data_IF_345632912478
#
_entry.id   IF_345632912478
#
_cell.length_a   1.000
_cell.length_b   1.000
_cell.length_c   1.000
_cell.angle_alpha   90.00
_cell.angle_beta   90.00
_cell.angle_gamma   90.00
#
_symmetry.space_group_name_H-M   'P 1'
#
loop_
_entity.id
_entity.type
_entity.pdbx_description
1 polymer ?
#
# COMPACT_ATOMS: atom_id res chain seq x y z
N UNK A 1 -13.70 -14.36 29.25
CA UNK A 1 -12.96 -14.82 27.79
C UNK A 1 -12.77 -13.42 27.07
N UNK A 2 -10.99 -13.43 26.93
CA UNK A 2 -10.05 -12.50 26.64
C UNK A 2 -9.70 -12.65 25.17
N UNK A 3 -10.32 -11.49 24.41
CA UNK A 3 -10.33 -11.69 23.02
C UNK A 3 -8.67 -10.89 23.16
N UNK A 4 -7.74 -11.89 22.17
CA UNK A 4 -6.20 -11.53 21.53
C UNK A 4 -6.87 -10.30 20.57
N UNK A 5 -6.20 -9.10 20.49
CA UNK A 5 -5.25 -8.82 19.52
C UNK A 5 -4.45 -7.74 19.43
N UNK A 6 -3.63 -7.86 20.10
CA UNK A 6 -2.79 -6.82 20.18
C UNK A 6 -1.43 -7.19 19.04
N UNK A 7 -1.97 -6.57 17.59
CA UNK A 7 -1.20 -6.71 16.29
C UNK A 7 -0.21 -5.45 16.55
N UNK A 8 0.60 -5.93 16.90
CA UNK A 8 1.75 -4.42 17.19
C UNK A 8 2.19 -4.53 15.33
N UNK A 9 1.52 -3.10 14.73
CA UNK A 9 2.30 -2.87 13.60
C UNK A 9 3.77 -3.06 13.40
N UNK A 10 4.34 -3.17 12.39
CA UNK A 10 5.61 -3.47 12.23
C UNK A 10 6.49 -2.21 12.31
N UNK A 11 7.60 -1.66 12.61
CA UNK A 11 7.89 -0.16 12.68
C UNK A 11 8.05 0.62 11.87
N UNK A 12 8.40 -0.29 10.33
CA UNK A 12 8.43 0.74 9.55
C UNK A 12 6.78 0.84 8.02
N UNK A 13 5.78 0.14 9.08
CA UNK A 13 4.92 0.98 9.13
C UNK A 13 4.37 2.04 9.37
N UNK A 14 4.34 3.44 8.70
CA UNK A 14 4.22 4.58 9.22
C UNK A 14 2.95 4.92 9.35
N UNK A 15 1.83 4.11 8.45
CA UNK A 15 0.67 5.18 8.65
C UNK A 15 -0.21 3.99 7.52
N UNK A 16 -1.17 2.79 8.18
CA UNK A 16 -2.01 2.08 7.63
C UNK A 16 -3.86 2.61 7.83
N UNK A 17 -4.15 2.45 7.66
CA UNK A 17 -6.11 2.87 7.22
C UNK A 17 -6.31 1.17 7.43
N UNK A 18 -7.26 1.12 8.01
CA UNK A 18 -7.99 0.25 8.85
C UNK A 18 -9.21 -0.52 7.39
N UNK A 19 -10.12 0.79 7.60
CA UNK A 19 -11.27 0.98 6.58
C UNK A 19 -10.61 0.89 5.10
N UNK A 20 -11.15 0.29 4.20
CA UNK A 20 -11.07 0.35 2.57
C UNK A 20 -11.84 0.83 2.04
N UNK A 21 -10.93 2.31 1.72
CA UNK A 21 -11.88 3.66 1.11
C UNK A 21 -12.39 3.32 -0.01
N UNK A 22 -13.72 4.00 -0.61
CA UNK A 22 -14.27 3.74 -1.60
C UNK A 22 -15.23 4.83 -2.25
N UNK A 23 -15.69 4.18 -3.10
CA UNK A 23 -16.27 6.04 -4.41
C UNK A 23 -17.09 7.01 -3.07
N UNK A 24 -16.90 8.22 -3.66
CA UNK A 24 -17.43 9.17 -3.07
C UNK A 24 -16.67 9.63 -1.32
N UNK A 25 -15.58 9.23 -1.05
CA UNK A 25 -14.96 9.17 -0.08
C UNK A 25 -13.75 10.32 -0.49
N UNK A 26 -12.87 10.76 -0.11
CA UNK A 26 -11.68 11.72 -0.69
C UNK A 26 -10.49 11.14 -0.27
N UNK A 27 -9.73 11.42 -0.97
CA UNK A 27 -8.21 11.14 -1.14
C UNK A 27 -7.63 11.33 0.36
N UNK A 28 -7.16 10.40 0.67
CA UNK A 28 -6.76 10.20 2.18
C UNK A 28 -5.17 11.61 2.34
N UNK A 29 -4.60 12.25 2.76
CA UNK A 29 -3.40 13.18 3.01
C UNK A 29 -2.21 11.87 2.56
N UNK A 30 -1.79 11.94 1.99
CA UNK A 30 0.08 11.06 1.80
C UNK A 30 0.67 11.96 2.07
N UNK A 31 2.07 11.17 3.00
CA UNK A 31 2.79 11.63 3.18
C UNK A 31 4.21 12.00 1.82
N UNK A 32 4.25 12.72 1.46
CA UNK A 32 5.16 12.83 0.24
C UNK A 32 6.63 12.19 0.22
N UNK A 33 6.95 11.73 0.78
CA UNK A 33 8.33 11.59 1.45
C UNK A 33 8.16 9.99 1.31
N UNK A 34 7.20 9.32 1.35
CA UNK A 34 7.23 7.92 1.77
C UNK A 34 6.57 6.98 0.32
N UNK A 35 6.87 6.27 0.49
CA UNK A 35 6.09 4.82 -0.31
C UNK A 35 4.72 4.39 -0.31
N UNK A 36 4.32 4.95 -1.11
CA UNK A 36 2.23 4.48 -0.59
C UNK A 36 1.95 3.25 -1.60
N UNK A 37 1.47 2.21 -0.59
CA UNK A 37 0.86 1.17 -1.53
C UNK A 37 -0.44 1.19 -1.15
N UNK A 38 -1.46 1.30 -2.48
CA UNK A 38 -3.05 1.04 -2.16
C UNK A 38 -2.98 -0.30 -2.17
N UNK A 39 -3.16 -1.07 -1.73
CA UNK A 39 -3.53 -2.50 -0.83
C UNK A 39 -5.29 -2.64 -0.80
N UNK A 40 -5.42 -3.95 -0.55
CA UNK A 40 -6.44 -4.53 -0.19
C UNK A 40 -6.25 -5.33 1.04
N UNK A 41 -6.47 -5.42 2.08
CA UNK A 41 -5.99 -6.50 2.92
C UNK A 41 -6.60 -7.78 2.85
N UNK A 42 -7.95 -8.38 1.85
CA UNK A 42 -7.32 -9.89 1.75
C UNK A 42 -7.05 -9.93 -0.10
N UNK A 43 -6.69 -9.19 -0.34
CA UNK A 43 -6.05 -9.66 -1.69
C UNK A 43 -4.40 -10.11 -1.44
N UNK A 44 -4.32 -11.28 -2.35
CA UNK A 44 -3.15 -12.38 -2.20
C UNK A 44 -1.85 -11.84 -2.48
N UNK A 45 -2.64 -11.14 -4.05
CA UNK A 45 -1.24 -9.87 -5.02
C UNK A 45 -1.14 -9.09 -4.43
N UNK A 46 -1.61 -8.47 -3.45
CA UNK A 46 -1.24 -6.75 -3.15
C UNK A 46 -0.32 -7.22 -1.63
N UNK A 47 -0.50 -8.76 -1.11
CA UNK A 47 0.44 -9.67 0.02
C UNK A 47 1.09 -9.56 -0.30
N UNK A 48 1.95 -10.14 -1.24
CA UNK A 48 3.58 -9.92 -2.24
C UNK A 48 4.15 -8.66 -1.54
N UNK A 49 3.60 -7.78 -2.34
CA UNK A 49 4.14 -6.36 -2.07
C UNK A 49 4.30 -6.23 -0.23
N UNK A 50 3.64 -6.47 0.24
CA UNK A 50 3.29 -5.79 1.61
C UNK A 50 4.41 -6.16 2.57
N UNK A 51 4.90 -7.86 2.00
CA UNK A 51 5.64 -9.16 2.42
C UNK A 51 6.95 -8.17 2.14
N UNK A 52 6.99 -8.06 0.98
CA UNK A 52 8.79 -6.95 0.37
C UNK A 52 9.05 -6.07 1.37
N UNK A 53 7.96 -4.83 1.37
CA UNK A 53 8.18 -3.98 2.20
C UNK A 53 8.41 -4.28 3.77
N UNK A 54 7.55 -5.30 4.41
CA UNK A 54 8.06 -5.85 5.76
C UNK A 54 9.47 -6.55 5.82
N UNK A 55 9.75 -7.10 5.23
CA UNK A 55 11.09 -8.01 5.07
C UNK A 55 11.99 -6.86 5.06
N UNK A 56 12.08 -6.38 4.07
CA UNK A 56 13.30 -4.81 3.30
C UNK A 56 13.03 -3.88 4.59
N UNK A 57 12.22 -3.81 5.90
CA UNK A 57 11.92 -2.41 6.31
C UNK A 57 12.10 -1.71 6.27
N UNK A 58 11.33 -1.74 4.80
CA UNK A 58 11.09 0.26 4.17
C UNK A 58 10.30 0.67 4.47
N UNK A 59 10.09 2.03 5.11
CA UNK A 59 9.45 3.08 5.59
C UNK A 59 7.98 3.14 4.53
N UNK A 60 6.88 3.31 4.85
CA UNK A 60 6.09 3.27 4.05
C UNK A 60 4.64 3.47 4.43
N UNK A 61 3.49 4.26 3.49
CA UNK A 61 1.99 4.10 4.20
C UNK A 61 0.59 3.05 3.33
N UNK A 62 -0.25 2.76 4.24
CA UNK A 62 -0.55 1.88 3.21
C UNK A 62 -2.05 2.43 3.39
N UNK A 63 -2.22 2.72 2.31
CA UNK A 63 -4.07 3.12 2.01
C UNK A 63 -4.83 1.90 1.58
N UNK A 64 -5.85 1.35 2.16
CA UNK A 64 -6.40 -0.11 1.88
C UNK A 64 -7.79 0.59 0.83
N UNK A 65 -8.13 0.42 -0.11
CA UNK A 65 -9.27 0.67 -1.16
C UNK A 65 -10.50 -0.46 -1.38
N UNK A 66 -11.63 -0.03 -1.22
CA UNK A 66 -12.81 -1.36 -1.50
C UNK A 66 -12.38 -1.58 -3.34
N UNK A 67 -12.12 -2.90 -3.86
CA UNK A 67 -12.34 -3.21 -5.27
C UNK A 67 -13.52 -2.59 -5.97
N UNK A 68 -14.46 -3.35 -5.19
CA UNK A 68 -16.42 -3.21 -5.76
C UNK A 68 -16.34 -2.42 -5.81
N UNK A 69 -16.16 -0.80 -5.05
CA UNK A 69 -16.51 0.02 -4.93
C UNK A 69 -15.59 1.48 -5.28
N UNK A 70 -14.66 1.31 -6.34
CA UNK A 70 -13.55 2.04 -5.80
C UNK A 70 -13.47 3.38 -6.29
N UNK A 71 -12.70 4.56 -5.26
CA UNK A 71 -12.70 5.70 -5.35
C UNK A 71 -12.22 6.34 -6.71
N UNK A 72 -12.85 7.52 -7.18
CA UNK A 72 -12.66 8.13 -8.92
C UNK A 72 -11.04 8.58 -8.63
N UNK A 73 -10.53 9.31 -6.71
CA UNK A 73 -8.80 9.29 -6.87
C UNK A 73 -8.30 7.88 -7.01
N UNK A 74 -8.50 7.01 -6.68
CA UNK A 74 -7.77 5.63 -7.44
C UNK A 74 -7.67 4.82 -8.50
N UNK A 75 -8.53 5.80 -9.39
CA UNK A 75 -8.87 5.56 -10.90
C UNK A 75 -7.71 5.98 -11.34
N UNK A 76 -8.07 7.56 -11.02
CA UNK A 76 -7.08 8.58 -12.02
C UNK A 76 -5.59 7.91 -11.12
N UNK A 77 -5.17 7.37 -10.42
CA UNK A 77 -3.56 7.05 -10.07
C UNK A 77 -2.91 5.90 -10.48
N UNK A 78 -4.04 4.78 -10.48
CA UNK A 78 -3.99 3.47 -11.03
C UNK A 78 -4.39 3.25 -12.14
N UNK A 79 -4.00 3.28 -13.45
CA UNK A 79 -4.49 2.97 -14.83
C UNK A 79 -4.83 1.47 -14.98
N UNK A 80 -4.54 0.58 -13.88
CA UNK A 80 -5.49 -0.96 -13.60
C UNK A 80 -6.84 -0.88 -13.05
N UNK A 81 -6.47 -0.28 -12.47
CA UNK A 81 -7.90 -0.19 -11.30
C UNK A 81 -7.50 -1.57 -10.15
N UNK A 82 -6.49 -1.98 -10.21
CA UNK A 82 -6.25 -3.02 -9.25
C UNK A 82 -4.74 -2.93 -8.20
N UNK A 83 -5.01 -3.69 -7.43
CA UNK A 83 -3.89 -3.78 -6.38
C UNK A 83 -3.11 -4.65 -6.51
N UNK A 84 -1.98 -4.50 -6.07
CA UNK A 84 -1.01 -3.77 -5.58
C UNK A 84 -0.79 -2.42 -6.74
N UNK A 85 -1.15 -1.42 -6.01
CA UNK A 85 -0.58 0.07 -6.63
C UNK A 85 0.59 0.79 -5.53
N UNK A 86 2.11 0.82 -6.20
CA UNK A 86 3.10 1.52 -5.32
C UNK A 86 3.21 3.11 -5.96
N UNK A 87 3.14 3.93 -4.83
CA UNK A 87 3.55 5.03 -5.63
C UNK A 87 4.80 5.75 -4.95
N UNK A 88 6.06 5.90 -5.51
CA UNK A 88 6.72 6.49 -5.29
C UNK A 88 6.75 7.76 -5.22
N UNK A 89 8.04 8.79 -4.06
CA UNK A 89 7.95 10.12 -3.81
C UNK A 89 8.21 10.98 -4.51
N UNK A 90 8.38 10.53 -5.94
CA UNK A 90 8.46 11.27 -6.96
C UNK A 90 7.58 10.90 -8.14
N UNK A 91 6.27 10.44 -7.77
CA UNK A 91 5.12 10.66 -8.04
C UNK A 91 4.51 9.86 -8.92
N UNK A 92 5.07 8.89 -9.24
CA UNK A 92 4.90 7.68 -10.71
C UNK A 92 4.68 6.56 -10.02
N UNK A 93 3.66 5.46 -10.51
CA UNK A 93 2.96 4.48 -9.94
C UNK A 93 3.25 3.59 -10.94
N UNK A 94 4.25 2.32 -9.77
CA UNK A 94 3.91 1.05 -10.40
C UNK A 94 2.81 -0.28 -9.77
N UNK A 95 2.69 -0.52 -10.91
CA UNK A 95 1.52 -1.46 -11.30
C UNK A 95 2.26 -3.09 -11.37
N UNK A 96 0.88 -4.22 -11.29
CA UNK A 96 1.17 -5.62 -11.38
C UNK A 96 2.45 -6.07 -9.62
N UNK A 97 1.78 -7.03 -8.87
CA UNK A 97 2.40 -7.33 -7.64
C UNK A 97 3.46 -8.03 -7.77
N UNK A 98 4.38 -8.61 -9.47
CA UNK A 98 5.60 -9.13 -9.28
C UNK A 98 6.43 -8.06 -9.43
N UNK A 99 5.98 -6.87 -10.10
CA UNK A 99 6.49 -5.60 -10.63
C UNK A 99 7.19 -4.64 -9.01
N UNK A 100 6.16 -4.49 -8.55
CA UNK A 100 6.23 -3.92 -7.52
C UNK A 100 7.00 -4.93 -6.17
N UNK A 101 6.97 -6.13 -6.39
CA UNK A 101 8.35 -6.68 -5.78
C UNK A 101 9.11 -6.42 -6.22
N UNK A 102 9.97 -6.99 -7.32
CA UNK A 102 10.93 -6.65 -8.08
C UNK A 102 11.70 -5.72 -8.11
N UNK A 103 10.87 -4.63 -8.07
CA UNK A 103 11.34 -3.21 -7.97
C UNK A 103 11.77 -2.83 -6.46
N UNK A 104 10.85 -3.46 -5.25
CA UNK A 104 11.29 -2.87 -4.15
C UNK A 104 12.38 -3.66 -3.47
N UNK A 105 12.81 -5.11 -3.88
CA UNK A 105 14.24 -6.02 -3.82
C UNK A 105 15.42 -5.24 -4.52
N UNK A 106 15.10 -4.71 -5.51
CA UNK A 106 16.46 -4.24 -6.16
C UNK A 106 16.74 -2.79 -5.23
N UNK A 107 15.79 -1.99 -4.64
CA UNK A 107 16.18 -1.29 -3.26
C UNK A 107 17.13 -1.21 -2.84
N UNK A 108 18.40 -0.83 -2.55
CA UNK A 108 19.49 -0.70 -1.74
C UNK A 108 18.90 0.04 -0.97
N UNK A 109 19.16 0.27 0.65
CA UNK A 109 18.77 1.54 1.82
C UNK A 109 20.01 2.03 1.89
N UNK A 110 20.22 3.47 1.04
CA UNK A 110 21.29 4.06 1.80
C UNK A 110 21.50 4.58 3.34
N UNK A 111 22.38 3.90 4.13
CA UNK A 111 22.57 3.85 5.31
C UNK A 111 23.67 5.15 5.52
#
# INVERSE_FOLDING_TARGET
KKAMSNQQQPANIIFESSKHLESGEPEPQLKPNLLTLYSMRFCPFAQRTRLVLQHKQLPHQIVNVNLVRKPDWFLAKSSSGKVPALIEPAGWTLIESLVTCDYLAGLSLSL
#
